data_IF_023541562072
#
_entry.id   IF_023541562072
#
_cell.length_a   1.000
_cell.length_b   1.000
_cell.length_c   1.000
_cell.angle_alpha   90.00
_cell.angle_beta   90.00
_cell.angle_gamma   90.00
#
_symmetry.space_group_name_H-M   'P 1'
#
loop_
_entity.id
_entity.type
_entity.pdbx_description
1 polymer ?
#
# COMPACT_ATOMS: atom_id res chain seq x y z
N UNK A 1 -8.33 25.39 -63.68
CA UNK A 1 -7.11 26.12 -63.38
C UNK A 1 -7.29 25.66 -61.50
N UNK A 2 -7.75 24.22 -61.14
CA UNK A 2 -8.31 24.36 -59.40
C UNK A 2 -7.43 23.20 -58.78
N UNK A 3 -6.36 22.06 -59.79
CA UNK A 3 -5.59 21.42 -58.80
C UNK A 3 -4.64 21.73 -58.10
N UNK A 4 -3.87 22.98 -58.50
CA UNK A 4 -2.77 23.89 -57.96
C UNK A 4 -3.02 24.01 -56.65
N UNK A 5 -4.39 24.68 -56.16
CA UNK A 5 -4.71 25.21 -54.93
C UNK A 5 -5.26 23.76 -54.12
N UNK A 6 -5.15 22.67 -54.70
CA UNK A 6 -6.25 21.50 -53.82
C UNK A 6 -4.63 20.78 -53.32
N UNK A 7 -3.55 20.77 -54.40
CA UNK A 7 -2.56 20.53 -53.35
C UNK A 7 -1.59 20.81 -52.47
N UNK A 8 -1.46 22.28 -52.98
CA UNK A 8 -1.42 23.36 -51.77
C UNK A 8 -1.85 23.49 -50.53
N UNK A 9 -3.71 22.91 -50.59
CA UNK A 9 -4.15 22.91 -49.31
C UNK A 9 -3.80 21.74 -48.57
N UNK A 10 -3.63 20.59 -49.41
CA UNK A 10 -3.45 19.13 -48.78
C UNK A 10 -1.72 19.42 -47.94
N UNK A 11 -0.77 20.00 -48.60
CA UNK A 11 0.79 20.42 -48.00
C UNK A 11 0.36 21.23 -46.57
N UNK A 12 -0.19 21.79 -46.75
CA UNK A 12 -0.51 22.86 -45.46
C UNK A 12 -1.46 22.17 -44.54
N UNK A 13 -2.55 21.36 -44.89
CA UNK A 13 -2.97 20.67 -43.84
C UNK A 13 -1.89 19.28 -42.86
N UNK A 14 -0.96 18.98 -43.77
CA UNK A 14 0.04 18.02 -43.64
C UNK A 14 0.99 18.19 -42.67
N UNK A 15 1.30 19.99 -43.09
CA UNK A 15 2.62 20.29 -42.65
C UNK A 15 1.27 20.98 -40.54
N UNK A 16 0.60 21.32 -40.73
CA UNK A 16 -0.24 21.36 -39.50
C UNK A 16 -0.31 20.28 -38.57
N UNK A 17 -0.60 19.45 -39.13
CA UNK A 17 -0.32 17.73 -38.77
C UNK A 17 0.53 17.49 -38.28
N UNK A 18 1.67 17.42 -38.51
CA UNK A 18 3.05 17.46 -38.52
C UNK A 18 3.61 18.88 -36.89
N UNK A 19 3.28 19.36 -37.66
CA UNK A 19 3.26 20.68 -36.07
C UNK A 19 2.65 19.93 -34.87
N UNK A 20 1.35 19.85 -34.92
CA UNK A 20 0.74 19.10 -33.60
C UNK A 20 0.90 18.25 -33.04
N UNK A 21 1.46 17.17 -33.99
CA UNK A 21 2.37 16.03 -33.40
C UNK A 21 3.78 16.49 -32.71
N UNK A 22 4.27 17.11 -32.84
CA UNK A 22 5.62 17.59 -32.96
C UNK A 22 5.53 18.55 -31.72
N UNK A 23 4.12 19.26 -31.74
CA UNK A 23 3.96 20.14 -30.10
C UNK A 23 3.80 18.86 -29.29
N UNK A 24 2.98 17.77 -29.12
CA UNK A 24 2.65 17.16 -28.46
C UNK A 24 3.94 16.38 -27.86
N UNK A 25 5.03 15.69 -28.94
CA UNK A 25 5.75 15.30 -28.35
C UNK A 25 6.77 15.81 -27.38
N UNK A 26 7.06 17.69 -27.59
CA UNK A 26 7.32 18.45 -26.65
C UNK A 26 6.75 18.14 -24.99
N UNK A 27 5.37 18.16 -24.88
CA UNK A 27 4.53 17.60 -23.70
C UNK A 27 4.82 16.22 -23.52
N UNK A 28 4.67 15.74 -24.07
CA UNK A 28 5.42 14.19 -23.44
C UNK A 28 6.82 14.16 -23.31
N UNK A 29 7.51 14.89 -23.29
CA UNK A 29 8.62 15.09 -22.79
C UNK A 29 8.65 15.42 -21.36
N UNK A 30 8.10 16.37 -21.40
CA UNK A 30 7.56 16.94 -20.17
C UNK A 30 6.80 15.92 -19.11
N UNK A 31 5.99 15.50 -19.26
CA UNK A 31 5.41 14.35 -18.86
C UNK A 31 6.74 13.49 -18.56
N UNK A 32 6.99 12.45 -19.50
CA UNK A 32 8.24 11.26 -19.17
C UNK A 32 8.90 12.20 -17.82
N UNK A 33 9.22 13.15 -17.82
CA UNK A 33 10.29 13.62 -16.40
C UNK A 33 9.95 14.33 -15.54
N UNK A 34 8.30 14.49 -15.61
CA UNK A 34 7.99 15.25 -14.25
C UNK A 34 6.42 14.38 -13.95
N UNK A 35 5.73 13.69 -14.00
CA UNK A 35 4.74 12.95 -14.05
C UNK A 35 4.53 11.68 -14.13
N UNK A 36 5.57 11.20 -14.98
CA UNK A 36 6.06 9.62 -15.08
C UNK A 36 6.39 8.94 -13.82
N UNK A 37 7.64 9.16 -13.21
CA UNK A 37 8.16 9.12 -11.92
C UNK A 37 7.05 9.15 -11.10
N UNK A 38 6.13 10.21 -11.00
CA UNK A 38 5.41 9.93 -9.77
C UNK A 38 4.49 8.81 -9.86
N UNK A 39 3.74 8.42 -11.18
CA UNK A 39 3.22 7.53 -11.06
C UNK A 39 3.90 6.09 -11.24
N UNK A 40 4.73 6.16 -11.68
CA UNK A 40 5.88 4.85 -11.69
C UNK A 40 5.89 4.49 -9.67
N UNK A 41 5.84 5.31 -9.28
CA UNK A 41 6.13 5.55 -7.58
C UNK A 41 4.81 5.12 -6.81
N UNK A 42 3.76 5.57 -7.63
CA UNK A 42 2.79 5.55 -7.19
C UNK A 42 2.18 4.21 -7.28
N UNK A 43 2.03 3.71 -8.54
CA UNK A 43 1.69 2.15 -8.79
C UNK A 43 2.79 1.22 -8.32
N UNK A 44 3.91 1.35 -8.08
CA UNK A 44 5.04 0.30 -7.56
C UNK A 44 4.40 0.53 -5.93
N UNK A 45 3.77 1.39 -5.07
CA UNK A 45 3.29 1.42 -3.84
C UNK A 45 1.92 0.69 -3.70
N UNK A 46 1.49 1.18 -4.61
CA UNK A 46 -0.05 0.20 -5.12
C UNK A 46 0.19 -1.09 -4.73
N UNK A 47 1.37 -1.44 -5.90
CA UNK A 47 1.58 -3.25 -6.12
C UNK A 47 1.62 -3.51 -4.44
N UNK A 48 2.88 -2.77 -3.97
CA UNK A 48 3.42 -3.37 -2.58
C UNK A 48 2.22 -3.39 -1.52
N UNK A 49 1.20 -2.71 -1.29
CA UNK A 49 0.50 -2.92 -0.54
C UNK A 49 -0.31 -4.36 -0.91
N UNK A 50 -0.96 -4.11 -2.21
CA UNK A 50 -1.70 -5.23 -2.36
C UNK A 50 -1.25 -6.73 -2.54
N UNK A 51 0.20 -6.86 -2.74
CA UNK A 51 1.23 -8.00 -2.84
C UNK A 51 0.91 -8.17 -1.00
N UNK A 52 1.03 -7.19 -0.21
CA UNK A 52 1.15 -7.38 1.29
C UNK A 52 -0.36 -7.83 2.10
N UNK A 53 -1.14 -7.20 1.39
CA UNK A 53 -2.61 -8.23 1.81
C UNK A 53 -3.07 -9.54 1.42
N UNK A 54 -2.66 -9.46 -0.04
CA UNK A 54 -2.40 -11.07 -0.21
C UNK A 54 -1.61 -12.28 0.16
N UNK A 55 -0.43 -11.63 0.52
CA UNK A 55 0.19 -12.44 1.68
C UNK A 55 -0.52 -12.74 2.69
N UNK A 56 -0.88 -12.19 3.48
CA UNK A 56 -1.95 -12.44 4.52
C UNK A 56 -3.06 -13.44 4.54
N UNK A 57 -3.40 -13.64 3.20
CA UNK A 57 -4.50 -14.26 2.86
C UNK A 57 -4.00 -16.12 2.77
N UNK A 58 -2.43 -15.84 1.92
CA UNK A 58 -1.65 -17.29 2.08
C UNK A 58 -1.31 -17.97 3.49
N UNK A 59 -1.00 -17.04 4.21
CA UNK A 59 -0.93 -17.30 5.61
C UNK A 59 -2.00 -17.51 6.80
N UNK A 60 -2.92 -17.81 5.87
CA UNK A 60 -4.90 -18.21 6.34
C UNK A 60 -4.90 -17.32 7.43
N UNK A 61 -4.54 -16.37 8.14
CA UNK A 61 -5.51 -15.51 9.09
C UNK A 61 -6.91 -15.19 8.53
N UNK A 62 -7.60 -15.90 9.26
CA UNK A 62 -8.92 -15.96 9.69
C UNK A 62 -9.32 -14.69 9.39
N UNK A 63 -9.74 -14.38 8.16
CA UNK A 63 -10.54 -13.18 7.50
C UNK A 63 -11.90 -12.88 7.18
N UNK A 64 -12.46 -12.37 8.43
CA UNK A 64 -14.18 -11.81 7.85
C UNK A 64 -14.21 -11.09 7.08
N UNK A 65 -13.70 -11.41 5.41
CA UNK A 65 -13.28 -9.90 4.74
C UNK A 65 -13.11 -11.15 3.19
N UNK A 66 -13.99 -11.84 2.50
CA UNK A 66 -14.39 -12.79 1.82
C UNK A 66 -14.09 -11.75 0.06
N UNK A 67 -15.27 -10.72 0.70
CA UNK A 67 -15.76 -9.99 0.00
C UNK A 67 -13.97 -8.50 -0.48
N UNK A 68 -13.86 -8.25 0.40
CA UNK A 68 -12.16 -7.46 0.59
C UNK A 68 -10.96 -8.24 -0.56
N UNK A 69 -11.52 -9.32 -0.49
CA UNK A 69 -10.30 -10.09 -1.31
C UNK A 69 -10.68 -10.40 -2.64
N UNK A 70 -12.32 -10.45 -3.27
CA UNK A 70 -12.52 -9.82 -4.32
C UNK A 70 -12.27 -8.86 -5.31
N UNK A 71 -11.88 -7.87 -4.07
CA UNK A 71 -11.87 -6.34 -4.48
C UNK A 71 -10.37 -6.27 -4.36
N UNK A 72 -9.27 -6.46 -3.66
CA UNK A 72 -8.20 -6.79 -3.85
C UNK A 72 -8.11 -7.23 -5.41
N UNK A 73 -8.59 -8.79 -5.44
CA UNK A 73 -8.07 -8.82 -7.00
C UNK A 73 -8.45 -7.96 -8.23
N UNK A 74 -9.57 -8.04 -8.62
CA UNK A 74 -10.15 -6.92 -8.89
C UNK A 74 -9.18 -5.88 -9.27
N UNK A 75 -8.73 -5.28 -8.22
CA UNK A 75 -7.49 -3.70 -7.86
C UNK A 75 -6.27 -4.35 -8.42
N UNK A 76 -5.35 -5.54 -8.36
CA UNK A 76 -4.72 -6.33 -8.88
C UNK A 76 -4.91 -6.34 -10.39
N UNK A 77 -5.69 -6.82 -11.09
CA UNK A 77 -5.93 -6.87 -12.56
C UNK A 77 -5.79 -5.62 -13.15
N UNK A 78 -6.35 -4.50 -12.67
CA UNK A 78 -6.28 -2.95 -12.85
C UNK A 78 -4.97 -2.50 -12.77
N UNK A 79 -4.56 -2.59 -11.68
CA UNK A 79 -2.94 -2.32 -11.53
C UNK A 79 -2.04 -2.92 -12.90
N UNK A 80 -2.47 -4.39 -13.01
CA UNK A 80 -1.69 -4.84 -13.94
C UNK A 80 -1.71 -4.58 -15.24
N UNK A 81 -2.81 -4.24 -15.86
CA UNK A 81 -2.89 -3.68 -17.43
C UNK A 81 -2.27 -2.46 -17.09
N UNK A 82 -2.27 -1.78 -15.92
CA UNK A 82 -1.57 -0.09 -16.10
C UNK A 82 -0.04 -1.02 -16.34
N UNK A 83 0.41 -1.21 -15.56
CA UNK A 83 1.80 -1.51 -15.79
C UNK A 83 2.14 -2.03 -16.98
N UNK A 84 1.42 -3.19 -18.21
CA UNK A 84 1.80 -3.26 -19.80
C UNK A 84 1.47 -1.46 -20.36
N UNK A 85 0.66 -0.59 -19.77
CA UNK A 85 0.88 0.42 -20.88
C UNK A 85 1.55 1.52 -20.48
N UNK A 86 2.33 1.23 -18.81
CA UNK A 86 3.49 2.09 -18.64
C UNK A 86 4.48 1.52 -19.04
N UNK A 87 5.08 0.14 -19.68
CA UNK A 87 5.82 -0.11 -19.78
C UNK A 87 5.51 -0.36 -21.21
N UNK A 88 4.75 -0.34 -22.27
CA UNK A 88 4.62 0.03 -23.41
C UNK A 88 4.66 2.00 -23.65
N UNK A 89 4.79 2.52 -22.92
CA UNK A 89 5.01 3.98 -23.13
C UNK A 89 6.54 4.19 -22.61
N UNK A 90 7.35 3.62 -22.20
CA UNK A 90 8.86 3.61 -21.60
C UNK A 90 9.56 2.92 -23.00
N UNK A 91 8.98 1.98 -23.65
CA UNK A 91 9.46 1.13 -24.49
C UNK A 91 9.35 2.27 -25.76
N UNK A 92 7.90 3.13 -26.10
CA UNK A 92 7.77 4.02 -27.19
C UNK A 92 8.71 4.74 -26.47
N UNK A 93 8.91 5.73 -25.34
CA UNK A 93 9.66 7.05 -25.36
C UNK A 93 10.91 6.99 -25.48
N UNK A 94 11.60 5.84 -24.63
CA UNK A 94 12.83 5.10 -24.91
C UNK A 94 13.60 5.30 -26.41
N UNK A 95 12.41 5.29 -27.67
CA UNK A 95 12.45 5.15 -28.73
C UNK A 95 13.12 6.29 -29.40
N UNK A 96 11.95 7.55 -28.68
CA UNK A 96 11.88 8.45 -29.61
C UNK A 96 11.92 9.79 -29.00
N UNK A 97 12.94 9.65 -27.44
CA UNK A 97 13.76 10.48 -26.95
C UNK A 97 15.40 10.58 -27.34
N UNK A 98 15.57 9.13 -27.18
CA UNK A 98 17.09 8.74 -27.16
C UNK A 98 17.67 9.69 -28.45
N UNK A 99 17.95 10.78 -28.61
CA UNK A 99 18.71 11.20 -29.54
C UNK A 99 20.05 10.68 -29.93
N UNK A 100 20.49 9.67 -29.86
CA UNK A 100 21.72 8.64 -30.00
C UNK A 100 20.91 7.83 -30.75
N UNK A 101 20.16 7.28 -30.61
CA UNK A 101 19.50 6.30 -31.51
C UNK A 101 18.89 6.53 -32.73
N UNK A 102 18.02 7.71 -32.85
CA UNK A 102 17.23 8.24 -33.64
C UNK A 102 18.20 8.20 -34.93
N UNK A 103 18.69 7.60 -35.37
CA UNK A 103 19.04 7.47 -36.90
C UNK A 103 17.45 7.63 -37.80
N UNK A 104 18.03 8.86 -38.92
CA UNK A 104 16.41 9.13 -39.74
C UNK A 104 16.58 8.02 -40.64
N UNK A 105 15.19 6.92 -40.00
CA UNK A 105 15.16 5.63 -40.55
C UNK A 105 13.40 5.51 -40.61
N UNK A 106 13.19 5.03 -41.79
CA UNK A 106 11.69 5.11 -42.30
C UNK A 106 11.14 4.00 -40.84
N UNK A 107 11.83 3.17 -40.49
CA UNK A 107 11.22 2.63 -38.83
C UNK A 107 10.89 3.07 -37.67
N UNK A 108 11.05 4.83 -37.42
CA UNK A 108 11.49 5.75 -36.44
C UNK A 108 9.57 6.54 -36.81
N UNK A 109 9.71 6.26 -38.37
CA UNK A 109 8.47 7.13 -39.12
C UNK A 109 7.24 6.42 -38.69
N UNK A 110 7.29 4.72 -39.05
CA UNK A 110 6.33 3.82 -39.18
C UNK A 110 5.65 3.48 -37.84
N UNK A 111 7.22 3.49 -36.44
CA UNK A 111 6.03 3.68 -35.23
C UNK A 111 5.45 4.42 -34.75
N UNK A 112 6.15 5.92 -35.15
CA UNK A 112 4.82 7.13 -35.14
C UNK A 112 3.84 7.04 -35.61
N UNK A 113 3.91 6.74 -36.78
CA UNK A 113 2.58 6.71 -37.91
C UNK A 113 1.78 5.58 -36.87
N UNK A 114 1.94 4.36 -36.47
CA UNK A 114 0.79 3.00 -36.31
C UNK A 114 0.93 3.49 -34.41
N UNK A 115 1.58 4.42 -33.57
CA UNK A 115 0.90 5.09 -32.43
C UNK A 115 1.72 6.05 -32.06
N UNK A 116 0.32 7.06 -32.83
CA UNK A 116 0.76 8.33 -33.02
C UNK A 116 0.94 8.92 -30.76
N UNK A 117 1.77 9.88 -31.24
CA UNK A 117 2.29 10.83 -29.82
C UNK A 117 0.34 10.93 -28.88
N UNK A 118 -0.23 11.69 -30.11
CA UNK A 118 -1.81 12.36 -29.99
C UNK A 118 -2.51 10.65 -29.02
N UNK A 119 -2.45 9.44 -29.50
CA UNK A 119 -3.18 8.46 -29.25
C UNK A 119 -2.39 7.71 -27.60
N UNK A 120 -0.85 7.81 -27.84
CA UNK A 120 -0.39 7.23 -26.88
C UNK A 120 -0.19 8.44 -25.43
N UNK A 121 -0.49 9.83 -25.59
CA UNK A 121 -0.72 10.88 -24.68
C UNK A 121 -2.03 10.49 -23.99
N UNK A 122 -3.45 9.99 -24.84
CA UNK A 122 -4.29 10.43 -24.55
C UNK A 122 -4.71 8.50 -23.90
N UNK A 123 -4.27 7.35 -24.13
CA UNK A 123 -4.15 6.15 -23.49
C UNK A 123 -3.12 6.42 -21.80
N UNK A 124 -2.56 7.25 -22.08
CA UNK A 124 -1.74 7.69 -20.62
C UNK A 124 -2.76 8.30 -19.66
N UNK A 125 -3.39 9.38 -20.27
CA UNK A 125 -4.66 10.15 -19.64
C UNK A 125 -5.16 9.65 -18.58
N UNK A 126 -5.82 8.71 -20.00
CA UNK A 126 -7.01 7.36 -19.64
C UNK A 126 -7.20 6.39 -18.65
N UNK A 127 -5.57 6.15 -18.52
CA UNK A 127 -5.34 5.13 -17.51
C UNK A 127 -4.96 5.56 -16.11
N UNK A 128 -4.52 7.36 -16.11
CA UNK A 128 -4.61 7.71 -14.78
C UNK A 128 -5.94 8.11 -14.03
N UNK A 129 -6.75 8.54 -15.00
CA UNK A 129 -8.45 8.36 -14.56
C UNK A 129 -9.10 7.62 -13.94
N UNK A 130 -8.61 6.51 -14.32
CA UNK A 130 -8.90 4.86 -13.91
C UNK A 130 -8.28 4.80 -12.46
N UNK A 131 -6.88 4.60 -12.62
CA UNK A 131 -6.02 4.50 -11.01
C UNK A 131 -6.28 5.43 -10.02
N UNK A 132 -6.35 7.03 -10.48
CA UNK A 132 -6.35 7.57 -9.06
C UNK A 132 -7.32 7.61 -8.23
N UNK A 133 -8.63 7.16 -8.47
CA UNK A 133 -10.00 6.96 -7.40
C UNK A 133 -9.52 5.67 -6.90
N UNK A 134 -8.78 4.69 -7.39
CA UNK A 134 -8.36 3.34 -6.85
C UNK A 134 -7.31 3.52 -5.25
N UNK A 135 -6.65 4.66 -5.17
CA UNK A 135 -5.40 4.91 -4.71
C UNK A 135 -6.24 5.13 -3.18
N UNK A 136 -7.60 5.76 -3.03
CA UNK A 136 -8.07 5.88 -1.64
C UNK A 136 -8.85 4.48 -1.33
N UNK A 137 -8.87 3.94 -2.56
CA UNK A 137 -9.74 2.30 -2.08
C UNK A 137 -8.85 1.32 -1.26
N UNK A 138 -7.93 1.26 -1.84
CA UNK A 138 -6.36 1.20 -1.22
C UNK A 138 -6.05 1.24 -0.39
N UNK A 139 -5.90 2.37 -0.27
CA UNK A 139 -5.27 2.76 1.85
C UNK A 139 -6.97 2.81 2.18
N UNK A 140 -7.94 2.80 1.95
CA UNK A 140 -8.84 2.79 3.13
C UNK A 140 -8.80 0.77 3.60
N UNK A 141 -9.05 0.09 2.22
CA UNK A 141 -8.70 -1.17 2.61
C UNK A 141 -7.38 -1.88 3.33
N UNK A 142 -6.44 -1.34 3.21
CA UNK A 142 -5.32 -1.09 4.21
C UNK A 142 -5.55 -1.07 5.78
N UNK A 143 -5.94 -0.18 5.88
CA UNK A 143 -6.67 0.79 6.99
C UNK A 143 -7.57 -0.52 7.61
N UNK A 144 -8.87 -1.19 6.87
CA UNK A 144 -9.88 -1.82 7.35
C UNK A 144 -9.03 -2.76 7.89
N UNK A 145 -7.77 -3.81 7.03
CA UNK A 145 -7.16 -4.88 6.72
C UNK A 145 -6.46 -4.90 7.93
N UNK A 146 -5.54 -4.35 8.24
CA UNK A 146 -4.13 -4.00 9.05
C UNK A 146 -4.82 -3.44 10.30
N UNK A 147 -6.10 -2.39 10.40
CA UNK A 147 -6.08 -1.57 11.43
C UNK A 147 -4.39 -0.78 11.68
N UNK A 148 -4.44 -0.94 12.61
CA UNK A 148 -3.23 -0.45 14.22
C UNK A 148 -1.98 -1.40 13.70
N UNK A 149 -2.04 -2.20 13.02
CA UNK A 149 -1.28 -3.39 13.07
C UNK A 149 -0.12 -2.91 12.12
N UNK A 150 -0.40 -2.19 11.18
CA UNK A 150 -0.08 -1.15 9.90
C UNK A 150 1.83 -0.88 10.73
N UNK A 151 1.50 -0.40 11.67
CA UNK A 151 2.57 0.42 13.08
C UNK A 151 3.47 -0.93 13.04
N UNK A 152 3.48 -2.12 13.64
CA UNK A 152 3.72 -3.02 14.47
C UNK A 152 4.99 -3.00 12.99
N UNK A 153 6.22 -2.93 13.53
CA UNK A 153 7.63 -3.51 12.61
C UNK A 153 7.92 -4.96 12.65
N UNK A 154 7.37 -5.49 13.65
CA UNK A 154 7.91 -7.14 13.40
C UNK A 154 6.95 -8.28 12.79
N UNK A 155 7.51 -8.75 11.72
CA UNK A 155 6.33 -9.68 11.07
C UNK A 155 5.38 -10.43 11.68
N UNK A 156 6.15 -11.14 12.66
CA UNK A 156 5.27 -12.08 13.17
C UNK A 156 4.20 -11.69 14.24
N UNK A 157 4.69 -10.65 14.94
CA UNK A 157 4.32 -9.62 16.16
C UNK A 157 2.80 -8.95 15.34
N UNK A 158 3.15 -8.34 14.47
CA UNK A 158 1.95 -8.02 13.18
C UNK A 158 0.73 -8.62 12.92
N UNK A 159 1.65 -10.21 12.28
CA UNK A 159 0.31 -11.14 11.96
C UNK A 159 -0.45 -11.70 13.65
N UNK A 160 0.26 -11.80 14.66
CA UNK A 160 -0.06 -12.31 15.65
C UNK A 160 -1.04 -11.10 16.22
N UNK A 161 -0.89 -9.63 15.83
CA UNK A 161 -1.54 -9.02 16.40
C UNK A 161 -3.30 -8.92 15.47
N UNK A 162 -2.72 -8.74 13.78
CA UNK A 162 -4.09 -9.47 13.32
C UNK A 162 -5.07 -10.43 13.58
N UNK A 163 -5.03 -11.15 14.25
CA UNK A 163 -5.51 -12.91 14.66
C UNK A 163 -6.41 -12.03 16.15
N UNK A 164 -5.92 -11.14 16.59
CA UNK A 164 -7.18 -10.36 17.96
C UNK A 164 -8.09 -10.10 17.45
N UNK A 165 -8.92 -10.07 16.42
CA UNK A 165 -10.30 -9.49 15.69
C UNK A 165 -10.29 -7.80 15.85
N UNK A 166 -11.56 -7.72 15.91
CA UNK A 166 -12.51 -6.62 16.26
C UNK A 166 -11.60 -5.16 16.75
N UNK A 167 -10.58 -5.56 18.16
CA UNK A 167 -9.52 -4.80 18.88
C UNK A 167 -8.60 -4.40 17.78
N UNK A 168 -8.19 -4.71 17.17
CA UNK A 168 -7.15 -4.41 15.71
C UNK A 168 -7.78 -2.64 15.40
N UNK A 169 -8.75 -1.99 15.30
CA UNK A 169 -9.08 -0.97 15.10
C UNK A 169 -8.66 -0.10 16.65
N UNK A 170 -8.48 -0.36 17.93
CA UNK A 170 -7.76 -0.02 19.01
C UNK A 170 -6.41 0.34 19.13
N UNK A 171 -6.21 1.53 18.88
CA UNK A 171 -4.97 2.12 18.72
C UNK A 171 -4.16 2.08 19.64
N UNK A 172 -4.51 1.93 21.22
CA UNK A 172 -4.05 2.23 22.16
C UNK A 172 -3.06 0.29 22.65
N UNK A 173 -3.73 -0.07 23.40
CA UNK A 173 -3.44 -1.61 23.93
C UNK A 173 -4.52 -3.00 24.22
N UNK A 174 -4.16 -4.51 23.96
CA UNK A 174 -4.83 -5.13 23.92
C UNK A 174 -4.61 -6.10 24.92
N UNK A 175 -5.39 -6.85 25.68
CA UNK A 175 -4.75 -7.98 26.90
C UNK A 175 -3.49 -8.56 26.49
N UNK A 176 -3.15 -8.74 27.69
CA UNK A 176 -1.57 -10.03 26.78
C UNK A 176 -1.93 -11.03 26.37
N UNK A 177 -3.30 -11.50 27.03
CA UNK A 177 -3.33 -12.86 26.93
C UNK A 177 -4.07 -13.16 25.53
N UNK A 178 -4.75 -12.50 24.74
CA UNK A 178 -4.95 -12.33 23.14
C UNK A 178 -3.69 -12.33 22.50
N UNK A 179 -3.00 -11.34 22.69
CA UNK A 179 -1.38 -11.83 22.03
C UNK A 179 -0.61 -13.04 22.60
N UNK A 180 -0.60 -13.59 23.36
CA UNK A 180 -0.46 -14.96 23.86
C UNK A 180 -0.91 -16.17 22.98
N UNK A 181 -2.53 -15.64 23.48
CA UNK A 181 -2.92 -16.97 22.43
C UNK A 181 -3.04 -16.93 20.76
N UNK A 182 -2.93 -15.31 20.04
CA UNK A 182 -2.44 -15.18 18.87
C UNK A 182 -1.02 -15.68 18.62
N UNK A 183 -0.03 -15.77 19.31
CA UNK A 183 1.21 -16.34 18.74
C UNK A 183 1.45 -18.31 19.10
N UNK A 184 0.37 -18.80 20.14
CA UNK A 184 0.46 -20.33 20.12
C UNK A 184 -0.50 -20.43 18.90
N UNK A 185 -1.41 -19.97 18.63
CA UNK A 185 -2.09 -20.16 17.43
C UNK A 185 -1.47 -19.62 16.27
N UNK A 186 -0.43 -19.29 16.30
CA UNK A 186 0.41 -18.77 15.12
C UNK A 186 1.44 -19.89 15.06
N UNK A 187 2.20 -20.42 16.18
CA UNK A 187 2.93 -21.93 16.49
C UNK A 187 2.46 -22.84 16.07
N UNK A 188 1.10 -23.16 16.35
CA UNK A 188 -0.02 -24.22 16.24
C UNK A 188 0.50 -24.48 14.40
N UNK A 189 0.66 -23.61 13.65
CA UNK A 189 0.23 -23.71 12.06
C UNK A 189 1.73 -23.92 11.15
N UNK A 190 2.43 -23.80 12.24
CA UNK A 190 4.61 -23.62 11.86
C UNK A 190 4.84 -24.96 12.49
N UNK A 191 3.88 -25.75 13.41
CA UNK A 191 4.64 -27.26 14.25
C UNK A 191 3.59 -28.00 14.42
N UNK A 192 4.02 -29.37 14.43
CA UNK A 192 2.41 -30.55 14.33
C UNK A 192 2.43 -30.18 15.72
N UNK A 193 3.17 -30.31 16.90
CA UNK A 193 2.25 -30.01 18.37
C UNK A 193 3.20 -29.03 18.99
N UNK A 194 2.24 -28.33 19.38
CA UNK A 194 2.89 -27.05 20.43
C UNK A 194 3.21 -27.50 22.17
N UNK A 195 4.18 -27.54 22.43
CA UNK A 195 4.47 -28.29 24.07
C UNK A 195 4.03 -27.29 25.41
N UNK A 196 4.35 -27.24 26.61
CA UNK A 196 4.18 -26.68 27.14
C UNK A 196 5.12 -25.80 27.51
N UNK A 197 6.30 -26.06 27.03
CA UNK A 197 7.62 -25.43 27.61
C UNK A 197 7.09 -24.42 26.47
N UNK A 198 6.93 -24.92 25.10
CA UNK A 198 6.88 -23.78 23.97
C UNK A 198 6.00 -22.56 24.65
N UNK A 199 4.83 -23.07 25.48
CA UNK A 199 3.81 -22.16 25.74
C UNK A 199 4.11 -20.88 26.91
N UNK A 200 4.77 -21.83 27.97
CA UNK A 200 6.25 -21.11 28.96
C UNK A 200 6.61 -20.23 28.43
N UNK A 201 7.42 -20.65 27.29
CA UNK A 201 8.59 -19.20 26.37
C UNK A 201 7.58 -18.32 26.22
N UNK A 202 6.39 -18.45 25.59
CA UNK A 202 5.93 -17.44 24.91
C UNK A 202 5.07 -16.62 25.89
N UNK A 203 4.93 -17.14 26.89
CA UNK A 203 4.52 -15.97 28.24
C UNK A 203 5.69 -15.76 28.91
N UNK A 204 6.38 -15.82 28.78
CA UNK A 204 7.60 -15.45 29.50
C UNK A 204 8.57 -13.85 28.79
N UNK A 205 8.20 -14.45 27.38
CA UNK A 205 9.00 -13.52 26.24
C UNK A 205 7.37 -12.46 26.18
N UNK A 206 6.09 -12.70 26.57
CA UNK A 206 5.45 -11.61 26.34
C UNK A 206 5.01 -10.50 27.75
N UNK A 207 5.50 -11.13 28.60
CA UNK A 207 5.86 -11.06 30.21
C UNK A 207 6.70 -9.67 30.58
N UNK A 208 8.07 -10.05 29.27
CA UNK A 208 9.09 -9.32 28.92
C UNK A 208 8.57 -8.05 28.20
N UNK A 209 7.94 -8.13 27.50
CA UNK A 209 7.33 -6.66 26.52
C UNK A 209 6.53 -5.74 27.72
N UNK A 210 6.05 -6.58 28.50
CA UNK A 210 4.87 -5.53 29.48
C UNK A 210 5.99 -5.27 30.02
N UNK A 211 6.83 -5.17 30.73
CA UNK A 211 7.79 -4.96 31.59
C UNK A 211 9.00 -4.06 31.04
N UNK A 212 8.94 -4.13 30.05
CA UNK A 212 10.06 -3.09 29.09
C UNK A 212 10.86 -1.97 29.94
N UNK A 213 11.97 -1.65 29.99
CA UNK A 213 12.77 -0.37 30.88
C UNK A 213 11.31 0.66 30.39
N UNK A 214 10.73 1.66 31.20
CA UNK A 214 10.00 2.77 31.83
C UNK A 214 8.50 2.82 31.69
N UNK A 215 8.23 1.30 31.49
CA UNK A 215 6.43 0.86 31.84
C UNK A 215 6.55 -0.03 33.04
N UNK A 216 5.38 0.16 33.15
CA UNK A 216 4.74 -0.42 34.60
C UNK A 216 3.75 -2.17 33.71
N UNK A 217 4.03 -3.23 34.49
CA UNK A 217 3.42 -4.08 33.85
C UNK A 217 1.86 -3.53 34.10
N UNK A 218 1.07 -3.62 33.33
CA UNK A 218 -0.75 -3.86 33.55
C UNK A 218 -1.21 -4.53 32.66
N UNK A 219 -0.58 -5.76 32.12
CA UNK A 219 -1.10 -6.89 31.87
C UNK A 219 -1.77 -6.63 30.27
N UNK A 220 -2.02 -5.43 29.59
CA UNK A 220 -1.81 -4.78 28.12
C UNK A 220 -1.02 -4.41 27.66
N UNK A 221 -0.70 -5.15 26.82
CA UNK A 221 0.24 -4.44 25.14
C UNK A 221 -0.37 -3.78 24.24
N UNK A 222 0.35 -2.58 24.13
CA UNK A 222 0.61 -1.59 23.42
C UNK A 222 1.76 -2.01 22.28
N UNK A 223 1.02 -1.22 21.11
CA UNK A 223 2.09 -1.41 19.86
C UNK A 223 3.56 -0.78 20.28
N UNK A 224 3.48 0.30 20.95
CA UNK A 224 4.59 0.59 21.46
C UNK A 224 5.78 -0.17 22.30
N UNK A 225 4.85 -0.94 23.10
CA UNK A 225 5.72 -2.07 23.76
C UNK A 225 6.48 -3.45 22.34
N UNK A 226 5.99 -3.74 21.38
CA UNK A 226 6.18 -4.55 20.61
C UNK A 226 7.15 -3.94 19.36
N UNK A 227 7.03 -2.23 19.28
CA UNK A 227 7.99 -1.70 18.91
C UNK A 227 9.24 -1.84 19.57
N UNK A 228 9.65 -1.81 20.61
CA UNK A 228 10.95 -1.91 21.08
C UNK A 228 11.49 -3.24 20.55
N UNK A 229 10.69 -4.54 20.07
CA UNK A 229 11.39 -5.27 19.59
C UNK A 229 12.10 -5.22 18.17
N UNK A 230 13.66 -5.21 18.22
CA UNK A 230 13.98 -5.00 16.85
C UNK A 230 13.87 -6.49 16.11
N UNK A 231 13.94 -5.97 14.41
CA UNK A 231 13.43 -7.17 13.71
C UNK A 231 14.96 -7.34 13.17
N UNK A 232 15.05 -8.36 13.17
CA UNK A 232 16.52 -9.44 12.63
C UNK A 232 16.42 -10.60 12.19
N UNK A 233 16.97 -10.84 11.23
CA UNK A 233 17.09 -11.94 10.36
C UNK A 233 16.74 -12.97 11.20
N UNK A 234 17.41 -13.33 12.41
CA UNK A 234 17.31 -14.56 12.93
C UNK A 234 15.92 -14.46 13.87
N UNK A 235 14.80 -13.27 14.52
CA UNK A 235 13.95 -12.99 14.64
C UNK A 235 12.74 -13.38 13.89
N UNK A 236 13.03 -12.63 12.94
CA UNK A 236 11.42 -12.21 11.82
C UNK A 236 10.62 -13.88 11.21
N UNK A 237 11.45 -14.56 10.91
CA UNK A 237 11.09 -15.56 10.35
C UNK A 237 9.98 -16.71 10.63
N UNK A 238 9.67 -16.62 12.03
CA UNK A 238 8.48 -17.68 12.79
C UNK A 238 8.55 -17.04 14.18
N UNK A 239 7.70 -17.46 14.59
CA UNK A 239 7.33 -17.76 16.25
C UNK A 239 8.42 -18.53 16.63
N UNK A 240 8.61 -19.71 16.76
CA UNK A 240 9.85 -20.09 17.03
C UNK A 240 11.14 -19.18 17.16
N UNK A 241 11.93 -18.78 15.79
CA UNK A 241 12.81 -17.78 15.81
C UNK A 241 12.51 -16.65 16.54
N UNK A 242 11.02 -15.83 16.57
CA UNK A 242 10.97 -14.77 18.04
C UNK A 242 11.51 -15.41 19.40
N UNK A 243 10.77 -16.71 19.83
CA UNK A 243 10.50 -17.17 21.34
C UNK A 243 12.40 -17.50 21.85
N UNK A 244 13.02 -18.38 20.18
CA UNK A 244 14.53 -18.26 20.98
C UNK A 244 15.44 -17.37 21.05
N UNK A 245 15.27 -16.03 19.75
CA UNK A 245 16.39 -14.97 19.75
C UNK A 245 14.87 -13.78 19.62
N UNK A 246 14.84 -13.46 21.29
CA UNK A 246 14.49 -12.37 21.00
C UNK A 246 15.50 -11.23 20.61
N UNK A 247 15.18 -10.12 20.36
CA UNK A 247 16.08 -9.14 20.22
C UNK A 247 15.58 -7.70 20.64
N UNK A 248 15.92 -7.22 21.67
CA UNK A 248 15.59 -5.85 22.13
C UNK A 248 16.51 -4.58 21.92
N UNK A 249 15.58 -3.40 21.80
CA UNK A 249 16.19 -1.87 21.79
C UNK A 249 16.70 -1.99 23.01
N UNK A 250 18.38 -1.63 22.70
CA UNK A 250 19.44 -1.28 23.83
C UNK A 250 18.84 0.30 24.03
N UNK A 251 17.96 0.27 25.17
CA UNK A 251 17.75 2.12 25.75
C UNK A 251 17.27 3.04 25.36
N UNK A 252 15.81 3.14 25.10
CA UNK A 252 15.51 4.36 24.66
C UNK A 252 16.32 5.52 25.85
N UNK A 253 16.79 6.46 25.23
CA UNK A 253 17.19 8.06 26.16
C UNK A 253 15.89 8.49 26.06
N UNK A 254 15.73 9.42 27.37
CA UNK A 254 14.33 9.78 27.43
C UNK A 254 14.02 11.21 26.33
N UNK A 255 14.85 11.20 25.41
CA UNK A 255 14.65 11.92 24.24
C UNK A 255 13.50 11.34 23.64
N UNK A 256 13.90 10.11 23.04
CA UNK A 256 13.31 9.04 22.05
C UNK A 256 11.50 9.08 22.46
N UNK A 257 11.58 9.18 23.77
CA UNK A 257 10.02 8.84 24.86
C UNK A 257 9.46 10.45 24.33
N UNK A 258 10.08 11.11 24.88
CA UNK A 258 9.71 12.64 24.22
C UNK A 258 9.34 12.72 22.74
N UNK A 259 10.36 12.27 21.92
CA UNK A 259 9.76 12.33 20.53
C UNK A 259 8.37 12.08 19.48
N UNK A 260 8.54 10.48 20.57
CA UNK A 260 7.20 9.98 20.60
C UNK A 260 5.84 10.26 21.00
N UNK A 261 5.73 11.00 21.98
CA UNK A 261 5.12 11.89 22.80
C UNK A 261 4.79 13.11 22.28
N UNK A 262 5.35 13.97 21.75
CA UNK A 262 5.12 14.83 20.75
C UNK A 262 4.75 14.19 18.76
N UNK A 263 5.01 13.50 18.56
CA UNK A 263 4.58 12.43 17.46
C UNK A 263 3.13 12.26 17.42
N UNK A 264 2.58 11.66 18.71
CA UNK A 264 1.02 11.73 19.11
C UNK A 264 0.43 12.76 19.35
N UNK A 265 1.00 13.80 19.57
CA UNK A 265 0.11 15.52 19.98
C UNK A 265 0.09 15.64 18.87
N UNK A 266 0.49 15.33 17.54
CA UNK A 266 0.79 16.02 16.25
C UNK A 266 -0.65 15.06 15.59
N UNK A 267 -0.88 14.28 15.59
CA UNK A 267 -2.19 13.44 15.29
C UNK A 267 -3.03 14.39 15.05
N UNK A 268 -4.22 14.91 13.71
CA UNK A 268 -5.31 15.48 14.21
C UNK A 268 -6.37 14.88 14.98
N UNK A 269 -7.06 15.92 16.15
CA UNK A 269 -7.57 15.35 16.50
C UNK A 269 -8.90 14.96 15.84
N UNK A 270 -9.52 13.81 16.03
CA UNK A 270 -10.50 13.22 15.29
C UNK A 270 -11.77 14.53 15.43
N UNK A 271 -12.31 15.18 14.45
CA UNK A 271 -13.16 16.27 14.24
C UNK A 271 -14.13 15.17 14.41
N UNK A 272 -15.13 15.83 15.72
CA UNK A 272 -16.32 15.00 16.30
C UNK A 272 -16.89 15.37 14.86
N UNK A 273 -17.14 13.98 14.51
CA UNK A 273 -18.96 14.07 13.48
C UNK A 273 -19.73 14.22 14.32
N UNK A 274 -20.94 15.48 13.87
CA UNK A 274 -21.77 15.77 14.58
C UNK A 274 -22.83 14.99 14.01
N UNK A 275 -23.48 13.91 15.07
CA UNK A 275 -24.41 13.27 14.23
C UNK A 275 -25.23 14.40 14.52
N UNK A 276 -26.64 14.76 12.99
CA UNK A 276 -27.40 15.20 12.94
C UNK A 276 -28.63 14.40 13.83
N UNK A 277 -29.74 15.38 14.84
CA UNK A 277 -30.53 14.71 15.90
C UNK A 277 -31.45 13.49 14.92
N UNK A 278 -31.57 12.62 15.71
CA UNK A 278 -32.58 11.72 15.79
C UNK A 278 -33.63 12.23 16.08
N UNK A 279 -34.53 12.56 15.23
CA UNK A 279 -36.09 12.71 15.00
C UNK A 279 -37.08 11.42 15.75
N UNK A 280 -36.98 11.35 17.08
CA UNK A 280 -37.96 10.35 17.47
C UNK A 280 -39.20 10.27 17.07
N UNK A 281 -39.52 9.84 16.34
CA UNK A 281 -41.26 9.74 16.04
C UNK A 281 -41.87 8.97 17.06
N UNK A 282 -42.81 9.87 17.98
CA UNK A 282 -43.22 8.75 19.36
C UNK A 282 -44.23 7.91 18.57
N UNK A 283 -44.02 6.36 19.05
CA UNK A 283 -44.48 5.49 19.09
C UNK A 283 -46.23 5.72 19.80
N UNK A 284 -47.41 5.17 19.09
CA UNK A 284 -48.65 5.54 19.35
C UNK A 284 -48.96 4.60 20.68
N UNK A 285 -49.68 4.58 20.90
CA UNK A 285 -50.04 3.59 22.38
C UNK A 285 -50.63 2.43 21.83
N UNK A 286 -50.23 1.29 21.92
CA UNK A 286 -51.08 -0.39 21.27
C UNK A 286 -52.54 -0.16 22.32
N UNK A 287 -53.46 -0.68 21.93
CA UNK A 287 -54.64 -0.54 22.83
C UNK A 287 -54.91 -2.41 22.77
#
# INVERSE_FOLDING_TARGET
>A
MNQCGCILQKIIDVAISIKKEYDIIKELKIMNLEELPVYENSTDSMNSSIERMLKLWKNEIPIQHTLKISLLENLNMKLNKFFKILSKFKIWSDGLLNEKKVSCTFSCVKKIVKDTPSSIKKELSDVFEEINPMIGTIINLEKTIFGSALRIKHPVLQMAWMMIGENQLCDTAVSKTFLIESLIALLAKEEEQVTENDIKNICNMVDKIDTMPGLKSDNLISIFELDMIEVTDENCGSVRNLIENPSYKKNLTPKSLMAFAMSLSSLPVSVPVSLPPIKVKPRAPKI
#
